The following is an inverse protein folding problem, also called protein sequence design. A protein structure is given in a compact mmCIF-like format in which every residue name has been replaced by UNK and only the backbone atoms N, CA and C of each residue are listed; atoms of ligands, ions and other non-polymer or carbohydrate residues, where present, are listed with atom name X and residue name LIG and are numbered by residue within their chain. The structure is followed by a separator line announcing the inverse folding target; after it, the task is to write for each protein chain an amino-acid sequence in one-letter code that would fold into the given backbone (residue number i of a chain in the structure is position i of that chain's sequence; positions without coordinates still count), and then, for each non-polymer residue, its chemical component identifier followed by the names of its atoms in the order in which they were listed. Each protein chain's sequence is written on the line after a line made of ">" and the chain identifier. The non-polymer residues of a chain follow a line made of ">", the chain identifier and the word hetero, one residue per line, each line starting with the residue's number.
data_IF_198271061351
#
_entry.id   IF_198271061351
#
_cell.length_a   1.000
_cell.length_b   1.000
_cell.length_c   1.000
_cell.angle_alpha   90.00
_cell.angle_beta   90.00
_cell.angle_gamma   90.00
#
_symmetry.space_group_name_H-M   'P 1'
#
loop_
_entity.id
_entity.type
_entity.pdbx_description
1 polymer ?
#
# COMPACT_ATOMS: atom_id res chain seq x y z
N UNK A 1 -20.29 0.24 9.41
CA UNK A 1 -19.80 1.10 10.23
C UNK A 1 -18.33 0.53 9.76
N UNK A 2 -17.32 0.46 9.07
CA UNK A 2 -16.15 -0.42 9.12
C UNK A 2 -15.51 -0.53 10.40
N UNK A 3 -15.04 -1.71 10.78
CA UNK A 3 -14.84 -1.61 11.85
C UNK A 3 -13.46 -2.31 12.31
N UNK A 4 -12.71 -1.87 10.60
CA UNK A 4 -11.25 -2.26 10.80
C UNK A 4 -10.45 -0.67 11.38
N UNK A 5 -9.48 -0.75 11.40
CA UNK A 5 -8.37 0.15 12.03
C UNK A 5 -7.55 0.40 10.40
N UNK A 6 -7.21 -0.11 9.90
CA UNK A 6 -6.45 -0.30 8.67
C UNK A 6 -7.90 -0.05 7.41
N UNK A 7 -7.54 0.57 6.46
CA UNK A 7 -8.23 0.52 5.53
C UNK A 7 -7.29 1.05 4.28
N UNK A 8 -7.24 -0.15 3.85
CA UNK A 8 -6.03 0.41 2.33
C UNK A 8 -6.62 0.79 1.24
N UNK A 9 -6.38 1.43 0.50
CA UNK A 9 -6.79 2.22 -0.53
C UNK A 9 -5.47 1.82 -1.79
N UNK A 10 -6.02 1.18 -2.94
CA UNK A 10 -5.25 0.60 -3.80
C UNK A 10 -5.62 1.92 -5.19
N UNK A 11 -4.39 1.93 -5.41
CA UNK A 11 -4.02 3.03 -6.70
C UNK A 11 -3.07 2.10 -7.43
N UNK A 12 -3.06 2.84 -9.11
CA UNK A 12 -2.73 2.19 -9.98
C UNK A 12 -2.41 3.46 -11.39
N UNK A 13 -0.95 3.23 -11.67
CA UNK A 13 -0.82 4.86 -12.32
C UNK A 13 0.21 4.01 -13.32
N UNK A 14 -0.69 3.39 -14.54
CA UNK A 14 -0.14 3.09 -16.01
C UNK A 14 -0.01 3.38 -16.84
N UNK A 15 1.44 3.32 -17.85
CA UNK A 15 1.19 3.61 -18.85
C UNK A 15 0.40 2.89 -19.98
N UNK A 16 0.25 1.80 -19.75
CA UNK A 16 0.26 0.60 -21.04
C UNK A 16 -1.31 0.46 -20.49
N UNK A 17 -2.55 1.30 -20.00
CA UNK A 17 -3.17 0.94 -19.45
C UNK A 17 -4.11 -0.61 -18.91
N UNK A 18 -2.77 -1.15 -17.93
CA UNK A 18 -3.26 -2.53 -17.94
C UNK A 18 -2.29 -2.82 -16.15
N UNK A 19 -3.45 -2.08 -14.90
CA UNK A 19 -3.67 -2.64 -13.68
C UNK A 19 -3.05 -3.70 -13.41
N UNK A 20 -1.82 -3.81 -12.79
CA UNK A 20 -1.35 -5.04 -11.55
C UNK A 20 -2.38 -5.99 -11.08
N UNK A 21 -3.61 -6.48 -11.59
CA UNK A 21 -4.58 -6.51 -10.63
C UNK A 21 -3.42 -7.62 -9.73
N UNK A 22 -3.46 -8.57 -9.88
CA UNK A 22 -2.74 -9.57 -9.39
C UNK A 22 -2.32 -9.62 -8.31
N UNK A 23 -1.06 -8.67 -8.47
CA UNK A 23 -0.24 -7.39 -7.07
C UNK A 23 -0.70 -7.02 -6.51
N UNK A 24 -2.59 -6.04 -6.94
CA UNK A 24 -3.11 -5.33 -6.12
C UNK A 24 -4.16 -6.02 -5.20
N UNK A 25 -4.52 -7.10 -5.69
CA UNK A 25 -5.02 -7.99 -4.63
C UNK A 25 -4.26 -8.74 -3.86
N UNK A 26 -3.40 -8.65 -3.82
CA UNK A 26 -2.11 -9.58 -2.82
C UNK A 26 -1.98 -8.27 -1.82
N UNK A 27 -1.59 -7.35 -2.41
CA UNK A 27 -1.50 -6.23 -1.22
C UNK A 27 -2.67 -5.71 -0.47
N UNK A 28 -3.99 -6.04 -1.24
CA UNK A 28 -4.59 -5.85 -0.02
C UNK A 28 -5.13 -7.17 1.05
N UNK A 29 -5.35 -7.94 0.54
CA UNK A 29 -4.74 -9.63 1.22
C UNK A 29 -4.13 -8.86 2.41
N UNK A 30 -2.90 -8.82 1.90
CA UNK A 30 -1.65 -8.80 3.05
C UNK A 30 -2.26 -7.72 3.94
N UNK A 31 -2.98 -6.48 3.51
CA UNK A 31 -3.08 -5.22 4.52
C UNK A 31 -4.31 -5.54 5.46
N UNK A 32 -5.43 -6.85 4.46
CA UNK A 32 -6.38 -7.08 5.66
C UNK A 32 -6.04 -8.28 6.65
N UNK A 33 -5.21 -9.12 6.46
CA UNK A 33 -4.41 -10.41 7.33
C UNK A 33 -3.59 -9.40 8.74
N UNK A 34 -2.55 -8.41 8.17
CA UNK A 34 -2.60 -7.42 9.15
C UNK A 34 -3.33 -6.84 10.11
N UNK A 35 -4.75 -6.34 9.60
CA UNK A 35 -5.32 -5.51 10.11
C UNK A 35 -6.63 -6.42 10.79
N UNK A 36 -6.51 -7.55 10.92
CA UNK A 36 -7.21 -8.64 11.18
C UNK A 36 -6.30 -9.59 12.38
N UNK A 37 -5.11 -9.34 12.44
CA UNK A 37 -4.16 -9.57 13.35
C UNK A 37 -4.33 -8.85 14.97
N UNK A 38 -4.35 -9.50 15.95
CA UNK A 38 -4.73 -8.97 17.34
C UNK A 38 -3.79 -8.63 18.02
N UNK A 39 -2.54 -8.74 17.16
CA UNK A 39 -0.81 -8.14 18.10
C UNK A 39 -0.78 -7.03 17.15
N UNK A 40 -1.00 -7.06 15.65
CA UNK A 40 -0.86 -5.40 15.32
C UNK A 40 -2.73 -4.38 15.59
N UNK A 41 -3.21 -5.08 15.64
CA UNK A 41 -4.12 -4.23 16.32
C UNK A 41 -4.20 -3.49 17.65
N UNK A 42 -3.08 -4.28 18.77
CA UNK A 42 -2.87 -4.05 19.91
C UNK A 42 -1.74 -3.03 19.83
N UNK A 43 -0.42 -3.37 18.87
CA UNK A 43 0.20 -2.18 18.51
C UNK A 43 0.08 -0.97 18.41
N UNK A 44 -1.08 -0.76 16.95
CA UNK A 44 -1.94 0.48 16.54
C UNK A 44 -2.44 1.21 17.67
N UNK A 45 -3.13 0.55 18.12
CA UNK A 45 -3.80 1.09 19.27
C UNK A 45 -3.40 2.07 20.85
N UNK A 46 -1.58 1.36 20.77
CA UNK A 46 -0.64 1.89 21.52
C UNK A 46 -0.59 3.21 20.94
N UNK A 47 -0.53 3.31 19.81
CA UNK A 47 -0.29 4.76 19.22
C UNK A 47 -1.30 5.75 19.25
N UNK A 48 -2.03 5.73 19.73
CA UNK A 48 -3.32 6.88 20.26
C UNK A 48 -3.75 7.27 18.93
N UNK A 49 -3.40 6.73 17.52
CA UNK A 49 -4.58 7.26 17.00
C UNK A 49 -5.42 6.14 16.26
N UNK A 50 -6.71 6.47 15.54
CA UNK A 50 -7.72 5.74 16.02
C UNK A 50 -8.11 5.14 14.80
N UNK A 51 -7.15 5.36 13.18
CA UNK A 51 -7.24 4.50 12.55
C UNK A 51 -6.36 5.32 11.51
N UNK A 52 -5.77 4.35 10.57
CA UNK A 52 -4.82 4.06 9.44
C UNK A 52 -5.68 4.25 7.83
N UNK A 53 -5.51 5.26 7.24
CA UNK A 53 -5.28 5.24 5.65
C UNK A 53 -4.50 4.97 5.19
N UNK A 54 -4.12 4.07 4.33
CA UNK A 54 -3.05 3.42 3.58
C UNK A 54 -3.11 3.62 2.45
N UNK A 55 -2.68 4.81 1.46
CA UNK A 55 -2.89 4.12 0.24
C UNK A 55 -1.40 3.68 -0.48
N UNK A 56 -1.86 3.02 -1.48
CA UNK A 56 -0.61 2.40 -2.42
C UNK A 56 -0.90 2.28 -3.67
N UNK A 57 0.26 2.76 -4.53
CA UNK A 57 0.14 3.35 -5.94
C UNK A 57 1.05 2.47 -6.61
N UNK A 58 0.45 1.39 -7.39
CA UNK A 58 1.83 0.83 -8.07
C UNK A 58 2.13 1.19 -9.28
N UNK A 59 3.37 2.06 -9.38
CA UNK A 59 3.69 2.39 -10.79
C UNK A 59 4.92 1.50 -11.44
N UNK A 60 4.61 1.33 -13.00
CA UNK A 60 5.18 0.63 -13.96
C UNK A 60 6.55 0.24 -13.78
N UNK A 61 7.83 1.12 -13.53
CA UNK A 61 8.73 1.66 -12.95
C UNK A 61 9.55 1.87 -12.02
N UNK A 62 10.80 1.21 -11.85
CA UNK A 62 11.64 1.62 -10.61
C UNK A 62 11.53 2.86 -10.20
N UNK A 63 11.53 2.77 -8.47
CA UNK A 63 11.24 4.04 -7.56
C UNK A 63 12.44 4.35 -6.94
N UNK A 64 12.81 5.83 -7.09
CA UNK A 64 13.99 6.55 -6.65
C UNK A 64 13.48 7.13 -5.47
N UNK A 65 13.44 5.74 -4.32
CA UNK A 65 12.96 5.56 -2.86
C UNK A 65 12.05 6.13 -2.60
N UNK A 66 11.30 6.36 -1.40
CA UNK A 66 9.95 6.10 -0.91
C UNK A 66 9.34 7.54 -1.00
N UNK A 67 8.39 8.08 -2.13
CA UNK A 67 7.51 9.00 -2.47
C UNK A 67 6.24 8.84 -1.22
N UNK A 68 6.72 9.10 0.15
CA UNK A 68 5.81 8.53 1.41
C UNK A 68 5.33 10.05 1.71
N UNK A 69 3.96 9.97 1.65
CA UNK A 69 2.90 11.35 2.23
C UNK A 69 2.34 10.37 3.37
N UNK A 70 3.07 10.64 4.65
CA UNK A 70 2.55 10.68 6.11
C UNK A 70 2.48 11.71 6.79
N UNK A 71 0.72 11.56 7.63
CA UNK A 71 0.51 12.77 8.11
C UNK A 71 -0.54 12.62 8.36
N UNK A 72 -1.11 13.29 9.80
CA UNK A 72 -1.52 12.86 10.90
C UNK A 72 -2.95 13.57 10.34
N UNK A 73 -4.42 13.12 10.37
CA UNK A 73 -5.22 14.05 9.65
C UNK A 73 -6.50 14.15 10.70
N UNK A 74 -6.90 14.65 12.01
CA UNK A 74 -7.62 14.61 12.74
C UNK A 74 -7.02 13.25 13.71
N UNK A 75 -7.91 12.37 14.04
CA UNK A 75 -7.33 11.23 15.11
C UNK A 75 -7.36 9.90 13.76
N UNK A 76 -6.80 10.41 12.93
CA UNK A 76 -6.55 9.61 11.42
C UNK A 76 -5.02 9.44 10.96
N UNK A 77 -4.30 8.27 11.13
CA UNK A 77 -2.73 8.74 9.84
C UNK A 77 -3.62 8.03 8.72
N UNK A 78 -3.24 9.25 7.68
CA UNK A 78 -2.88 8.91 6.26
C UNK A 78 -1.63 8.86 5.91
N UNK A 79 -1.32 7.95 5.22
CA UNK A 79 0.26 7.19 5.00
C UNK A 79 -0.31 6.66 2.95
N UNK A 80 0.72 7.62 2.53
CA UNK A 80 0.61 7.29 0.99
C UNK A 80 1.95 7.16 0.38
N UNK A 81 2.04 5.41 -0.45
CA UNK A 81 3.40 5.08 -0.76
C UNK A 81 3.27 5.03 -2.54
N UNK A 82 4.19 5.16 -2.76
CA UNK A 82 4.57 4.27 -4.03
C UNK A 82 5.21 3.11 -3.89
N UNK A 83 4.63 2.03 -4.87
CA UNK A 83 5.30 0.70 -4.82
C UNK A 83 5.78 0.08 -6.22
N UNK A 84 7.09 -0.50 -6.36
CA UNK A 84 7.51 -0.95 -7.82
C UNK A 84 6.44 -1.99 -8.06
N UNK A 85 5.93 -2.52 -9.16
CA UNK A 85 5.56 -3.76 -10.18
C UNK A 85 6.51 -4.80 -9.17
N UNK A 86 6.25 -5.74 -8.89
CA UNK A 86 7.40 -7.19 -8.86
C UNK A 86 7.75 -7.38 -10.11
N UNK A 87 8.42 -8.16 -10.07
CA UNK A 87 9.30 -9.09 -11.49
C UNK A 87 7.73 -10.25 -11.49
N UNK A 88 8.01 -11.10 -12.95
CA UNK A 88 7.08 -12.31 -12.88
C UNK A 88 7.75 -13.20 -11.75
N UNK A 89 6.43 -13.57 -11.01
CA UNK A 89 6.52 -14.34 -10.10
C UNK A 89 5.65 -15.50 -9.75
N UNK A 90 5.46 -16.81 -9.26
CA UNK A 90 4.65 -17.41 -8.74
C UNK A 90 3.77 -16.72 -7.84
N UNK A 91 2.64 -17.38 -7.61
CA UNK A 91 0.93 -16.50 -7.00
C UNK A 91 1.97 -16.06 -5.72
N UNK A 92 2.53 -18.00 -4.66
CA UNK A 92 2.90 -17.37 -3.05
C UNK A 92 4.12 -16.78 -3.28
N UNK A 93 4.93 -16.52 -4.30
CA UNK A 93 5.68 -15.23 -4.55
C UNK A 93 5.49 -13.94 -4.24
N UNK A 94 4.19 -14.09 -5.31
CA UNK A 94 3.42 -12.63 -5.41
C UNK A 94 2.84 -11.65 -3.53
N UNK A 95 2.28 -13.19 -2.67
CA UNK A 95 1.72 -12.87 -1.70
C UNK A 95 2.75 -12.79 -1.11
N UNK A 96 4.02 -13.18 -0.82
CA UNK A 96 4.95 -12.94 0.35
C UNK A 96 5.53 -11.59 -0.34
N UNK A 97 5.69 -11.37 -1.18
CA UNK A 97 6.30 -10.11 -1.77
C UNK A 97 5.43 -9.01 -1.37
N UNK A 98 3.95 -8.93 -1.15
CA UNK A 98 2.64 -8.02 -1.01
C UNK A 98 2.92 -8.01 1.06
N UNK A 99 3.31 -8.71 1.34
CA UNK A 99 3.33 -8.96 3.04
C UNK A 99 4.43 -8.79 3.57
N UNK A 100 5.95 -8.27 2.77
CA UNK A 100 6.57 -8.10 2.86
C UNK A 100 6.79 -6.16 2.59
N UNK A 101 6.17 -5.74 1.58
CA UNK A 101 5.84 -4.93 1.05
C UNK A 101 5.40 -3.72 2.12
N UNK A 102 4.15 -4.22 2.58
CA UNK A 102 3.06 -3.79 3.25
C UNK A 102 3.73 -3.75 4.75
N UNK A 103 4.64 -4.52 4.80
CA UNK A 103 4.90 -4.51 6.40
C UNK A 103 6.42 -3.43 6.42
N UNK A 104 7.25 -3.19 4.95
CA UNK A 104 8.09 -2.18 5.24
C UNK A 104 7.36 -0.92 4.70
N UNK A 105 6.21 -0.92 4.36
CA UNK A 105 5.33 0.63 4.67
C UNK A 105 5.12 1.06 6.56
N UNK A 106 4.61 -0.20 6.93
CA UNK A 106 4.56 -0.18 8.20
C UNK A 106 5.79 0.22 9.01
N UNK A 107 7.02 -0.35 8.55
CA UNK A 107 8.23 0.14 8.99
C UNK A 107 8.76 1.74 9.13
N UNK A 108 8.12 2.19 8.06
CA UNK A 108 8.07 3.28 7.07
C UNK A 108 7.30 4.72 8.62
N UNK A 109 6.26 4.11 9.10
CA UNK A 109 5.29 4.31 9.36
C UNK A 109 5.74 5.02 11.00
N UNK A 110 6.12 3.73 11.34
CA UNK A 110 6.42 3.42 12.63
C UNK A 110 7.81 4.26 13.02
N UNK A 111 9.16 4.56 12.02
CA UNK A 111 9.92 5.37 12.08
C UNK A 111 9.48 6.83 12.11
N UNK A 112 8.41 7.13 11.00
CA UNK A 112 7.81 8.61 10.55
C UNK A 112 7.09 8.97 12.03
N UNK A 113 6.54 8.23 12.93
CA UNK A 113 6.18 8.19 14.05
C UNK A 113 6.25 8.09 15.48
N UNK A 114 7.30 7.58 15.58
CA UNK A 114 8.50 7.20 16.67
C UNK A 114 7.74 5.74 17.43
N UNK A 115 7.09 4.80 16.86
CA UNK A 115 6.39 4.34 17.37
C UNK A 115 7.88 2.84 17.55
N UNK A 116 7.15 2.16 18.94
CA UNK A 116 7.57 0.84 19.46
C UNK A 116 7.70 -0.28 18.25
N UNK A 117 8.94 -1.05 18.10
CA UNK A 117 9.22 -1.77 16.98
C UNK A 117 7.90 -2.62 16.60
N UNK A 118 7.69 -3.24 15.03
CA UNK A 118 6.67 -3.95 14.79
C UNK A 118 6.18 -4.94 15.25
N UNK A 119 5.27 -6.03 15.21
CA UNK A 119 4.81 -6.74 15.90
C UNK A 119 5.20 -7.98 14.90
N UNK A 120 5.54 -9.39 15.17
CA UNK A 120 5.63 -10.10 14.41
C UNK A 120 4.78 -10.54 13.54
N UNK A 121 5.38 -11.18 11.83
CA UNK A 121 4.62 -11.35 10.81
C UNK A 121 3.41 -12.10 11.48
N UNK A 122 2.10 -11.57 10.66
CA UNK A 122 1.08 -12.27 10.81
C UNK A 122 1.05 -13.27 10.19
N UNK A 123 0.03 -14.65 10.96
CA UNK A 123 0.11 -15.97 10.43
C UNK A 123 -0.57 -16.05 8.90
N UNK A 124 0.03 -16.36 8.09
CA UNK A 124 -0.12 -16.87 6.35
C UNK A 124 -1.82 -16.86 6.64
N UNK A 125 -2.30 -16.07 6.35
CA UNK A 125 -4.11 -16.20 5.35
C UNK A 125 -3.87 -16.79 4.40
N UNK A 126 -5.31 -17.72 4.25
CA UNK A 126 -5.70 -18.43 3.10
C UNK A 126 -5.73 -17.31 1.72
N UNK A 127 -5.64 -17.92 0.69
CA UNK A 127 -5.27 -16.55 -0.29
C UNK A 127 -6.80 -16.87 -0.49
N UNK A 128 -7.38 -15.34 -0.82
CA UNK A 128 -8.30 -15.01 -0.93
C UNK A 128 -9.23 -16.02 -2.03
N UNK A 129 -10.34 -16.61 -1.60
CA UNK A 129 -11.04 -17.84 -2.98
C UNK A 129 -10.78 -16.95 -4.08
N UNK A 130 -10.43 -17.32 -5.33
CA UNK A 130 -10.32 -16.54 -6.64
C UNK A 130 -12.07 -16.67 -7.14
N UNK A 131 -12.73 -15.18 -6.65
CA UNK A 131 -13.60 -15.05 -7.04
C UNK A 131 -14.16 -13.79 -7.01
N UNK A 132 -13.66 -12.69 -7.94
CA UNK A 132 -14.05 -11.46 -8.34
C UNK A 132 -14.74 -10.73 -7.62
N UNK A 133 -14.59 -10.19 -5.88
CA UNK A 133 -14.86 -9.23 -5.16
C UNK A 133 -13.95 -7.61 -6.24
N UNK A 134 -14.68 -7.37 -6.99
CA UNK A 134 -14.37 -6.11 -7.14
C UNK A 134 -13.83 -4.72 -6.36
N UNK A 135 -12.13 -5.39 -6.53
CA UNK A 135 -11.72 -4.24 -5.41
C UNK A 135 -11.82 -3.24 -6.46
N UNK A 136 -12.06 -2.40 -5.00
CA UNK A 136 -12.11 -0.51 -5.67
C UNK A 136 -10.83 -0.20 -5.67
N UNK A 137 -9.78 -0.34 -6.83
CA UNK A 137 -9.05 0.58 -7.28
C UNK A 137 -8.83 1.76 -7.88
N UNK A 138 -8.42 2.38 -7.07
CA UNK A 138 -8.71 3.83 -7.98
C UNK A 138 -7.43 3.86 -9.38
N UNK A 139 -8.19 3.90 -10.54
CA UNK A 139 -6.65 4.15 -11.90
C UNK A 139 -7.08 5.56 -12.22
N UNK A 140 -5.34 5.70 -12.44
CA UNK A 140 -5.44 6.96 -13.18
C UNK A 140 -4.32 6.93 -14.09
N UNK A 141 -4.66 8.02 -14.91
CA UNK A 141 -3.69 7.85 -15.84
C UNK A 141 -2.58 8.56 -15.31
N UNK A 142 -1.29 8.65 -15.82
CA UNK A 142 -0.18 9.00 -15.58
C UNK A 142 -0.13 10.37 -16.25
N UNK A 143 -0.19 11.69 -15.85
CA UNK A 143 0.23 12.54 -16.92
C UNK A 143 1.37 12.44 -17.62
N UNK A 144 1.37 12.79 -19.35
CA UNK A 144 2.12 12.87 -20.08
C UNK A 144 3.76 13.46 -19.52
N UNK A 145 4.90 12.77 -19.06
CA UNK A 145 5.88 13.17 -18.23
C UNK A 145 6.52 13.23 -19.49
N UNK A 146 7.62 14.19 -19.38
CA UNK A 146 8.75 14.99 -20.41
C UNK A 146 9.64 13.72 -20.95
N UNK A 147 10.02 13.83 -21.99
CA UNK A 147 10.86 12.99 -22.40
C UNK A 147 12.05 12.04 -21.84
N UNK A 148 12.46 13.42 -20.72
CA UNK A 148 13.65 13.08 -20.36
C UNK A 148 13.82 12.54 -19.06
N UNK A 149 12.62 12.26 -18.55
CA UNK A 149 12.18 11.85 -17.45
C UNK A 149 11.27 10.40 -17.17
N UNK A 150 10.97 10.16 -19.16
CA UNK A 150 10.03 9.28 -19.12
C UNK A 150 11.09 7.43 -19.20
N UNK A 151 12.03 7.63 -19.07
CA UNK A 151 13.05 6.28 -18.14
C UNK A 151 12.65 6.42 -16.77
N UNK A 152 12.15 7.30 -15.74
CA UNK A 152 12.81 6.71 -14.50
C UNK A 152 10.44 7.03 -13.64
N UNK A 153 10.25 6.92 -14.21
CA UNK A 153 8.57 6.69 -13.86
C UNK A 153 8.26 7.85 -12.46
N UNK A 154 7.78 8.75 -12.82
CA UNK A 154 7.64 9.61 -11.39
C UNK A 154 6.45 9.68 -11.28
N UNK A 155 5.63 9.58 -10.12
CA UNK A 155 5.00 10.23 -9.21
C UNK A 155 5.78 10.81 -8.19
N UNK A 156 5.47 12.43 -8.49
CA UNK A 156 5.86 13.17 -7.53
C UNK A 156 5.44 13.09 -6.24
N UNK A 157 5.97 13.64 -5.11
CA UNK A 157 4.97 13.68 -3.58
C UNK A 157 3.69 14.20 -4.08
N UNK A 158 3.43 15.27 -4.68
CA UNK A 158 1.86 16.20 -5.15
C UNK A 158 1.04 14.93 -5.75
N UNK A 159 1.53 14.36 -6.76
CA UNK A 159 0.82 13.53 -7.24
C UNK A 159 0.24 12.29 -6.21
N UNK A 160 1.18 12.24 -5.38
CA UNK A 160 0.99 10.92 -4.54
C UNK A 160 -0.24 11.79 -3.75
N UNK A 161 0.08 12.78 -2.96
CA UNK A 161 -0.84 13.36 -2.03
C UNK A 161 -1.88 13.49 -2.58
N UNK A 162 -2.42 13.66 -4.17
CA UNK A 162 -3.60 13.89 -4.42
C UNK A 162 -4.28 12.32 -5.41
N UNK A 163 -3.56 11.26 -5.33
CA UNK A 163 -4.06 10.50 -5.65
C UNK A 163 -5.20 9.91 -4.91
N UNK A 164 -5.45 9.71 -4.00
CA UNK A 164 -6.27 9.47 -2.97
C UNK A 164 -7.40 10.55 -2.77
N UNK A 165 -7.08 11.88 -3.25
CA UNK A 165 -7.51 13.42 -2.64
C UNK A 165 -8.98 13.08 -2.92
#
# INVERSE_FOLDING_TARGET
>A
MDEFWLHPRLGTATRDGRAPRHFLVALQHAAHTIDADPRWQRWWHRSGIQGCQLGIVTEGVDHLRPSADIRRVDDQLRANFTCALPPACSETELMRLAVTEVRTMFEVIREAMALPDLPPDPEPAPPPASGGADLPVIEKALPSVPRELAGQGYLTLTQVQNFFG
#
